data_IF_892933223410
#
_entry.id   IF_892933223410
#
_cell.length_a   1.000
_cell.length_b   1.000
_cell.length_c   1.000
_cell.angle_alpha   90.00
_cell.angle_beta   90.00
_cell.angle_gamma   90.00
#
_symmetry.space_group_name_H-M   'P 1'
#
loop_
_entity.id
_entity.type
_entity.pdbx_description
1 polymer ?
#
# COMPACT_ATOMS: atom_id res chain seq x y z
N UNK A 1 -8.27 -22.00 -28.63
CA UNK A 1 -6.94 -22.09 -28.11
C UNK A 1 -7.23 -21.98 -26.62
N UNK A 2 -6.19 -22.79 -26.19
CA UNK A 2 -6.52 -22.54 -24.30
C UNK A 2 -5.47 -21.74 -24.26
N UNK A 3 -5.61 -20.42 -23.22
CA UNK A 3 -5.23 -19.58 -22.84
C UNK A 3 -5.31 -19.72 -21.28
N UNK A 4 -4.66 -19.29 -20.28
CA UNK A 4 -4.42 -19.50 -18.93
C UNK A 4 -4.23 -17.97 -18.34
N UNK A 5 -4.91 -17.59 -17.57
CA UNK A 5 -4.20 -15.97 -17.17
C UNK A 5 -4.30 -16.11 -15.37
N UNK A 6 -3.14 -15.79 -15.23
CA UNK A 6 -2.89 -15.04 -12.89
C UNK A 6 -2.80 -13.60 -13.44
N UNK A 7 -3.18 -12.86 -12.21
CA UNK A 7 -3.40 -11.45 -11.79
C UNK A 7 -2.70 -11.49 -10.37
N UNK A 8 -2.01 -10.83 -9.72
CA UNK A 8 -1.26 -11.08 -8.68
C UNK A 8 -0.54 -9.74 -8.36
N UNK A 9 -0.37 -9.47 -7.20
CA UNK A 9 0.13 -7.94 -6.50
C UNK A 9 1.58 -8.92 -6.12
N UNK A 10 3.16 -7.87 -6.42
CA UNK A 10 3.85 -8.33 -5.93
C UNK A 10 4.06 -7.88 -4.56
N UNK A 11 4.61 -9.18 -3.77
CA UNK A 11 5.28 -8.78 -2.76
C UNK A 11 6.57 -8.67 -2.35
N UNK A 12 7.22 -8.25 -1.55
CA UNK A 12 8.40 -7.84 -1.21
C UNK A 12 9.35 -9.12 -1.50
N UNK A 13 8.75 -10.25 -1.07
CA UNK A 13 9.70 -11.65 -1.56
C UNK A 13 9.36 -11.90 -2.89
N UNK A 14 8.53 -11.40 -3.58
CA UNK A 14 8.44 -11.96 -5.44
C UNK A 14 9.61 -10.97 -5.79
N UNK A 15 9.74 -9.91 -5.38
CA UNK A 15 10.93 -9.18 -5.91
C UNK A 15 12.25 -9.22 -5.77
N UNK A 16 12.71 -8.94 -4.23
CA UNK A 16 13.81 -9.93 -3.82
C UNK A 16 14.47 -11.20 -4.37
N UNK A 17 13.36 -12.42 -4.48
CA UNK A 17 13.55 -13.82 -4.63
C UNK A 17 13.81 -13.91 -6.11
N UNK A 18 12.99 -13.01 -7.07
CA UNK A 18 13.25 -13.04 -7.86
C UNK A 18 12.12 -14.39 -8.95
N UNK A 19 10.97 -13.73 -7.92
CA UNK A 19 10.08 -14.71 -8.78
C UNK A 19 8.73 -14.32 -9.05
N UNK A 20 8.08 -15.37 -10.06
CA UNK A 20 7.20 -14.74 -10.60
C UNK A 20 6.18 -16.08 -10.49
N UNK A 21 4.73 -15.77 -10.11
CA UNK A 21 3.48 -16.92 -9.93
C UNK A 21 3.14 -17.35 -11.46
N UNK A 22 2.98 -18.40 -11.19
CA UNK A 22 2.41 -19.40 -12.94
C UNK A 22 1.05 -19.49 -13.01
N UNK A 23 0.69 -19.25 -14.40
CA UNK A 23 -1.17 -19.72 -14.29
C UNK A 23 -1.17 -21.49 -13.61
N UNK A 24 -1.71 -21.93 -12.60
CA UNK A 24 -2.16 -22.79 -12.22
C UNK A 24 -2.12 -24.07 -13.47
N UNK A 25 -3.02 -23.39 -14.36
CA UNK A 25 -3.37 -25.02 -15.57
C UNK A 25 -1.47 -24.65 -16.75
N UNK A 26 -0.66 -24.20 -16.00
CA UNK A 26 0.29 -24.51 -17.37
C UNK A 26 1.49 -25.19 -16.44
N UNK A 27 1.06 -25.29 -15.17
CA UNK A 27 2.40 -25.82 -13.86
C UNK A 27 2.54 -27.06 -14.31
N UNK A 28 1.42 -28.58 -14.64
CA UNK A 28 1.43 -29.72 -15.05
C UNK A 28 2.37 -29.71 -16.64
N UNK A 29 2.42 -28.59 -17.76
CA UNK A 29 2.42 -28.51 -19.11
C UNK A 29 3.43 -28.54 -18.86
N UNK A 30 4.40 -27.34 -18.17
CA UNK A 30 5.83 -26.82 -18.25
C UNK A 30 6.37 -27.29 -17.16
N UNK A 31 6.30 -27.77 -15.85
CA UNK A 31 7.11 -28.76 -14.92
C UNK A 31 8.19 -29.64 -15.57
N UNK A 32 7.98 -30.29 -16.61
CA UNK A 32 8.41 -31.06 -17.59
C UNK A 32 10.00 -30.56 -18.02
N UNK A 33 10.08 -29.43 -18.22
CA UNK A 33 11.12 -28.24 -19.05
C UNK A 33 12.07 -27.74 -18.09
N UNK A 34 13.51 -28.26 -18.51
CA UNK A 34 14.28 -27.39 -17.64
C UNK A 34 14.33 -25.96 -17.61
N UNK A 35 14.02 -25.25 -18.76
CA UNK A 35 14.33 -23.73 -19.19
C UNK A 35 12.76 -23.47 -19.61
N UNK A 36 12.27 -22.39 -19.15
CA UNK A 36 10.86 -21.95 -19.57
C UNK A 36 11.29 -20.44 -19.90
N UNK A 37 10.59 -19.45 -21.20
CA UNK A 37 10.79 -18.42 -21.64
C UNK A 37 9.81 -17.73 -20.74
N UNK A 38 10.09 -16.82 -20.39
CA UNK A 38 9.09 -16.05 -19.51
C UNK A 38 9.62 -14.45 -20.59
N UNK A 39 8.76 -13.87 -20.81
CA UNK A 39 8.89 -12.48 -21.78
C UNK A 39 7.95 -11.70 -20.80
N UNK A 40 8.49 -10.39 -20.62
CA UNK A 40 8.43 -9.56 -19.42
C UNK A 40 7.92 -8.06 -20.48
N UNK A 41 6.77 -8.18 -20.39
CA UNK A 41 6.28 -6.56 -20.83
C UNK A 41 5.68 -5.42 -19.64
N UNK A 42 6.70 -4.69 -19.98
CA UNK A 42 6.72 -3.24 -18.84
C UNK A 42 6.86 -2.04 -19.52
N UNK A 43 6.47 -0.77 -18.76
CA UNK A 43 7.12 0.48 -19.30
C UNK A 43 7.41 1.13 -17.79
N UNK A 44 8.80 1.25 -18.57
CA UNK A 44 9.49 2.17 -17.15
C UNK A 44 9.13 3.12 -16.67
N UNK A 45 9.04 3.21 -15.45
CA UNK A 45 8.05 4.45 -15.02
C UNK A 45 6.57 5.04 -15.56
N UNK A 46 6.16 4.00 -16.18
CA UNK A 46 4.95 4.12 -17.45
C UNK A 46 4.75 4.87 -18.79
N UNK A 47 6.18 4.80 -18.59
CA UNK A 47 5.90 5.98 -20.12
C UNK A 47 7.05 4.64 -21.27
N UNK A 48 8.40 4.31 -20.96
CA UNK A 48 9.08 3.80 -21.68
C UNK A 48 8.86 2.02 -21.95
N UNK A 49 8.20 1.71 -23.41
CA UNK A 49 8.10 0.42 -22.98
C UNK A 49 9.26 -0.20 -23.26
N UNK A 50 9.40 -1.28 -22.12
CA UNK A 50 10.25 -2.60 -22.53
C UNK A 50 10.20 -3.66 -22.66
N UNK A 51 10.31 -4.78 -22.91
CA UNK A 51 10.40 -6.10 -23.85
C UNK A 51 11.78 -6.98 -23.31
N UNK A 52 11.26 -7.64 -22.07
CA UNK A 52 12.70 -8.71 -21.60
C UNK A 52 12.14 -9.88 -21.75
N UNK A 53 13.33 -10.84 -22.31
CA UNK A 53 13.23 -12.38 -22.19
C UNK A 53 13.84 -12.75 -20.96
N UNK A 54 13.38 -13.78 -20.03
CA UNK A 54 14.05 -14.53 -19.06
C UNK A 54 13.94 -15.63 -18.86
N UNK A 55 14.98 -16.43 -18.85
CA UNK A 55 15.45 -18.35 -18.66
C UNK A 55 14.93 -18.18 -17.41
N UNK A 56 13.99 -18.85 -17.02
CA UNK A 56 13.12 -19.18 -15.98
C UNK A 56 13.15 -20.79 -15.94
N UNK A 57 13.46 -21.06 -14.48
CA UNK A 57 12.89 -22.54 -14.56
C UNK A 57 11.50 -23.03 -13.25
N UNK A 58 10.15 -23.19 -13.69
CA UNK A 58 9.60 -23.14 -12.40
C UNK A 58 9.63 -24.41 -11.30
N UNK A 59 9.34 -23.73 -10.83
CA UNK A 59 9.22 -24.49 -9.29
C UNK A 59 8.10 -24.35 -8.35
N UNK A 60 7.86 -25.77 -7.38
CA UNK A 60 6.48 -24.96 -6.76
C UNK A 60 5.21 -24.02 -7.34
N UNK A 61 5.18 -23.86 -8.33
CA UNK A 61 4.29 -23.10 -9.50
C UNK A 61 4.63 -21.17 -9.34
N UNK A 62 5.97 -21.76 -9.57
CA UNK A 62 6.54 -20.38 -9.76
C UNK A 62 8.16 -20.28 -10.90
N UNK A 63 7.81 -19.14 -11.73
CA UNK A 63 9.03 -19.07 -12.41
C UNK A 63 9.91 -18.11 -11.85
N UNK A 64 11.44 -18.68 -11.88
CA UNK A 64 12.21 -18.75 -10.85
C UNK A 64 13.34 -17.60 -11.65
N UNK A 65 14.19 -16.51 -11.13
CA UNK A 65 14.76 -15.92 -12.12
C UNK A 65 14.86 -15.34 -12.79
N UNK A 66 13.41 -14.18 -12.65
CA UNK A 66 12.83 -13.23 -13.25
C UNK A 66 13.74 -12.15 -12.58
N UNK A 67 14.10 -10.79 -13.56
CA UNK A 67 14.45 -9.71 -13.02
C UNK A 67 13.53 -8.50 -12.87
N UNK A 68 13.26 -8.07 -11.69
CA UNK A 68 12.18 -6.99 -11.82
C UNK A 68 13.00 -5.69 -12.26
N UNK A 69 12.08 -5.19 -13.27
CA UNK A 69 12.39 -3.78 -13.30
C UNK A 69 12.29 -2.28 -11.78
N UNK A 70 13.21 -1.60 -11.95
CA UNK A 70 13.97 -0.85 -10.47
C UNK A 70 12.74 -0.29 -10.13
N UNK A 71 12.11 0.42 -11.30
CA UNK A 71 10.66 1.06 -10.58
C UNK A 71 9.21 0.10 -10.33
N UNK A 72 9.30 -0.74 -10.11
CA UNK A 72 8.41 -1.74 -9.35
C UNK A 72 8.29 -1.23 -7.82
N UNK A 73 7.35 -1.99 -7.29
CA UNK A 73 7.39 -1.47 -5.99
C UNK A 73 6.35 -2.57 -5.16
N UNK A 74 6.45 -3.72 -4.15
CA UNK A 74 5.51 -3.70 -3.55
C UNK A 74 4.43 -3.52 -3.39
N UNK A 75 2.78 -4.24 -4.17
CA UNK A 75 1.81 -3.68 -4.47
C UNK A 75 1.81 -3.95 -6.37
N UNK A 76 2.60 -3.75 -7.15
CA UNK A 76 2.33 -3.47 -8.38
C UNK A 76 1.80 -5.16 -8.73
N UNK A 77 0.12 -4.63 -9.80
CA UNK A 77 -0.24 -5.86 -10.36
C UNK A 77 0.59 -6.46 -11.63
N UNK A 78 0.57 -7.48 -11.51
CA UNK A 78 1.59 -8.29 -12.35
C UNK A 78 0.18 -9.13 -13.41
N UNK A 79 -0.22 -9.03 -14.73
CA UNK A 79 -0.91 -9.98 -15.37
C UNK A 79 0.07 -11.40 -15.80
N UNK A 80 0.03 -12.41 -16.31
CA UNK A 80 0.63 -13.21 -16.48
C UNK A 80 0.20 -14.49 -17.20
N UNK A 81 0.01 -14.60 -18.66
CA UNK A 81 -0.40 -15.13 -19.95
C UNK A 81 0.32 -16.29 -19.66
N UNK A 82 -0.52 -17.43 -19.95
CA UNK A 82 0.05 -18.69 -20.61
C UNK A 82 -0.80 -19.16 -22.31
N UNK A 83 0.26 -19.40 -23.57
CA UNK A 83 -0.37 -19.82 -24.19
C UNK A 83 0.04 -21.12 -24.80
N UNK A 84 -0.92 -22.31 -24.59
CA UNK A 84 -0.67 -23.26 -24.37
C UNK A 84 -0.34 -23.75 -25.78
N UNK A 85 -0.58 -22.91 -27.33
CA UNK A 85 -0.47 -23.07 -28.27
C UNK A 85 1.43 -23.38 -28.55
N UNK A 86 1.98 -22.22 -28.26
CA UNK A 86 3.67 -22.38 -28.77
C UNK A 86 4.23 -22.23 -26.96
N UNK A 87 3.83 -22.60 -25.83
CA UNK A 87 3.83 -22.33 -24.26
C UNK A 87 5.09 -21.33 -23.97
N UNK A 88 4.54 -19.97 -24.93
CA UNK A 88 4.79 -19.14 -24.45
C UNK A 88 4.20 -18.36 -23.10
N UNK A 89 5.09 -17.78 -21.96
CA UNK A 89 4.65 -17.54 -20.96
C UNK A 89 4.90 -16.03 -21.13
N UNK A 90 3.50 -14.79 -20.97
CA UNK A 90 4.14 -13.24 -20.91
C UNK A 90 3.55 -13.02 -19.36
N UNK A 91 4.44 -12.17 -18.76
CA UNK A 91 4.29 -11.54 -17.73
C UNK A 91 4.00 -10.04 -17.97
N UNK A 92 2.74 -8.94 -17.61
CA UNK A 92 3.12 -7.41 -18.24
C UNK A 92 2.15 -7.38 -16.90
N UNK A 93 2.78 -5.57 -16.87
CA UNK A 93 2.04 -4.56 -16.17
C UNK A 93 1.75 -3.58 -16.64
N UNK A 94 0.48 -2.93 -16.64
CA UNK A 94 -0.36 -2.13 -16.49
C UNK A 94 -0.10 -0.72 -16.17
N UNK A 95 0.29 0.36 -16.78
CA UNK A 95 0.28 1.84 -16.43
C UNK A 95 -0.88 2.33 -15.98
N UNK A 96 -0.39 3.00 -14.82
CA UNK A 96 -1.10 4.41 -14.66
C UNK A 96 -1.77 5.18 -15.55
N UNK A 97 -2.95 5.69 -15.82
CA UNK A 97 -3.27 7.16 -16.72
C UNK A 97 -2.37 8.04 -15.66
N UNK A 98 -2.04 8.07 -14.92
CA UNK A 98 -1.76 9.45 -13.57
C UNK A 98 -1.02 8.61 -12.92
N UNK A 99 0.18 8.99 -12.87
CA UNK A 99 1.31 7.99 -11.47
C UNK A 99 0.67 8.95 -10.07
N UNK A 100 0.76 7.71 -9.11
CA UNK A 100 0.32 8.29 -7.57
C UNK A 100 1.34 8.02 -6.46
N UNK A 101 1.53 8.72 -5.89
CA UNK A 101 2.38 8.55 -4.61
C UNK A 101 1.30 7.94 -3.56
N UNK A 102 1.82 6.93 -3.39
CA UNK A 102 1.33 6.56 -1.26
C UNK A 102 1.87 6.73 -0.71
N UNK A 103 1.82 7.52 0.70
CA UNK A 103 2.44 7.88 1.19
C UNK A 103 3.97 7.87 1.30
N UNK A 104 4.35 8.64 -0.17
CA UNK A 104 5.46 9.15 -0.23
C UNK A 104 6.37 8.80 -1.00
N UNK A 105 5.23 7.11 -1.61
CA UNK A 105 6.04 5.99 -2.58
C UNK A 105 5.67 6.30 -3.57
N UNK A 106 6.33 6.65 -4.89
CA UNK A 106 5.62 6.49 -5.93
C UNK A 106 5.20 5.28 -6.24
N UNK A 107 4.02 5.28 -7.35
CA UNK A 107 3.18 4.12 -7.92
C UNK A 107 3.13 4.43 -9.64
N UNK A 108 3.91 3.66 -10.59
CA UNK A 108 3.86 4.37 -11.78
C UNK A 108 2.54 3.05 -12.98
N UNK A 109 2.63 2.24 -11.90
CA UNK A 109 1.18 1.15 -12.55
C UNK A 109 0.49 0.61 -11.30
N UNK A 110 -0.29 -0.16 -12.11
CA UNK A 110 -1.58 -0.74 -11.14
C UNK A 110 -1.26 -1.17 -10.16
N UNK A 111 -1.69 -1.34 -9.19
CA UNK A 111 -1.23 -2.20 -7.47
C UNK A 111 -2.35 -2.82 -6.78
N UNK A 112 -2.19 -3.10 -5.94
CA UNK A 112 -3.30 -3.73 -4.85
C UNK A 112 -3.26 -2.61 -3.45
N UNK A 113 -4.07 -1.67 -3.26
CA UNK A 113 -3.85 -0.95 -2.26
C UNK A 113 -3.88 -2.13 -0.70
N UNK A 114 -4.02 -3.36 -0.49
CA UNK A 114 -4.00 -3.87 0.20
C UNK A 114 -2.48 -4.67 0.48
N UNK A 115 -1.91 -4.55 -0.52
CA UNK A 115 -0.69 -5.08 -0.52
C UNK A 115 0.13 -4.25 -0.32
N UNK A 116 0.28 -2.69 -0.47
CA UNK A 116 0.73 -1.55 -0.29
C UNK A 116 1.18 -1.58 1.31
N UNK A 117 -0.55 -1.31 1.59
CA UNK A 117 -0.84 -1.37 3.22
C UNK A 117 0.50 -2.63 3.82
N UNK A 118 0.30 -3.48 3.56
CA UNK A 118 0.57 -4.62 4.70
C UNK A 118 2.59 -4.83 4.25
N UNK A 119 2.81 -4.02 3.33
CA UNK A 119 4.25 -4.22 2.67
C UNK A 119 4.57 -3.12 3.19
N UNK A 120 4.13 -1.93 3.82
CA UNK A 120 4.36 -0.73 4.20
C UNK A 120 5.42 -0.22 5.28
N UNK A 121 7.04 -0.09 4.74
CA UNK A 121 7.81 0.27 5.82
C UNK A 121 7.97 1.86 6.08
N UNK A 122 7.71 1.67 7.37
CA UNK A 122 7.30 2.90 8.17
C UNK A 122 9.12 3.69 8.53
N UNK A 123 10.25 3.07 8.63
CA UNK A 123 11.29 3.04 9.34
C UNK A 123 11.28 2.28 10.97
N UNK A 124 12.49 2.62 12.01
CA UNK A 124 12.77 2.11 12.93
C UNK A 124 12.20 2.77 13.99
N UNK A 125 11.18 3.91 14.16
CA UNK A 125 11.34 4.87 15.02
C UNK A 125 10.35 4.28 15.56
N UNK A 126 9.83 4.58 16.94
CA UNK A 126 9.00 3.80 17.74
C UNK A 126 7.57 4.32 16.96
N UNK A 127 6.98 5.39 16.66
CA UNK A 127 6.02 5.64 15.71
C UNK A 127 5.55 5.16 14.88
N UNK A 128 7.02 4.63 13.73
CA UNK A 128 7.30 3.56 12.53
C UNK A 128 6.35 2.60 13.00
N UNK A 129 7.17 2.13 14.12
CA UNK A 129 6.39 0.56 14.52
C UNK A 129 5.34 0.40 14.90
N UNK A 130 4.70 1.48 15.33
CA UNK A 130 3.34 1.52 15.34
C UNK A 130 2.85 1.52 14.67
N UNK A 131 3.03 2.13 13.40
CA UNK A 131 2.07 2.54 12.35
C UNK A 131 2.73 1.04 11.80
N UNK A 132 3.40 0.60 11.37
CA UNK A 132 3.66 -0.80 10.52
C UNK A 132 2.83 -2.01 11.43
N UNK A 133 2.73 -2.03 13.00
CA UNK A 133 2.01 -3.09 12.87
C UNK A 133 0.69 -2.83 12.87
N UNK A 134 0.27 -1.57 12.79
CA UNK A 134 -1.54 -1.22 12.03
C UNK A 134 -1.22 -1.74 10.99
N UNK A 135 -0.85 -1.49 9.97
CA UNK A 135 -1.00 -1.62 8.65
C UNK A 135 -0.68 -3.28 8.61
N UNK A 136 0.63 -4.08 9.18
CA UNK A 136 0.47 -5.16 9.32
C UNK A 136 -0.17 -6.02 10.08
N UNK A 137 -0.81 -6.07 10.87
CA UNK A 137 -2.02 -6.87 11.61
C UNK A 137 -3.10 -6.68 11.39
N UNK A 138 -3.50 -5.07 11.06
CA UNK A 138 -4.49 -4.78 11.04
C UNK A 138 -5.50 -5.26 10.37
N UNK A 139 -7.33 -5.17 10.04
CA UNK A 139 -7.73 -5.50 9.15
C UNK A 139 -7.45 -4.40 7.86
N UNK A 140 -7.62 -4.69 6.93
CA UNK A 140 -6.91 -4.19 5.91
C UNK A 140 -8.18 -3.65 4.77
N UNK A 141 -9.19 -2.75 4.27
CA UNK A 141 -9.56 -2.55 3.69
C UNK A 141 -9.81 -2.43 1.86
N UNK A 142 -10.24 -2.21 0.95
CA UNK A 142 -9.82 -2.27 -0.16
C UNK A 142 -8.89 -1.03 -1.06
N UNK A 143 -9.28 0.52 -0.22
CA UNK A 143 -8.81 1.31 -0.49
C UNK A 143 -7.19 1.86 0.63
N UNK A 144 -6.98 0.12 1.01
CA UNK A 144 -5.50 0.33 1.70
C UNK A 144 -5.66 0.73 3.14
N UNK A 145 -7.26 1.27 3.16
CA UNK A 145 -6.93 2.16 5.19
C UNK A 145 -6.82 0.77 5.65
N UNK A 146 -6.20 0.88 7.12
CA UNK A 146 -6.48 -0.21 7.95
C UNK A 146 -6.74 0.08 9.71
N UNK A 147 -7.41 -0.74 10.15
CA UNK A 147 -8.15 -0.98 11.73
C UNK A 147 -7.54 -2.22 12.77
N UNK A 148 -6.76 -1.41 13.56
CA UNK A 148 -6.29 -2.25 14.63
C UNK A 148 -6.60 -1.62 15.87
N UNK A 149 -7.10 -2.77 17.03
CA UNK A 149 -7.12 -2.41 18.44
C UNK A 149 -5.92 -2.04 19.32
N UNK A 150 -6.24 -0.58 19.71
CA UNK A 150 -4.88 0.18 20.51
C UNK A 150 -4.25 -0.90 21.22
N UNK A 151 -4.90 -1.61 21.90
CA UNK A 151 -4.73 -2.62 23.38
C UNK A 151 -3.75 -3.63 22.58
N UNK A 152 -3.94 -4.05 21.14
CA UNK A 152 -2.82 -5.02 21.02
C UNK A 152 -1.30 -4.68 20.05
N UNK A 153 -1.69 -3.26 20.01
CA UNK A 153 -0.37 -2.66 19.15
C UNK A 153 0.85 -2.70 20.16
N UNK A 154 0.86 -2.72 21.16
CA UNK A 154 1.97 -3.08 21.99
C UNK A 154 2.83 -4.22 21.44
N UNK A 155 2.01 -5.10 21.54
CA UNK A 155 2.70 -6.34 21.59
C UNK A 155 3.26 -6.74 19.96
N UNK A 156 2.60 -6.08 19.09
CA UNK A 156 3.07 -5.93 17.40
C UNK A 156 3.45 -5.19 17.49
N UNK A 157 4.20 -3.75 17.80
CA UNK A 157 5.21 -3.16 17.88
C UNK A 157 6.72 -3.32 18.15
N UNK A 158 6.81 -4.27 19.32
CA UNK A 158 7.72 -4.19 20.14
C UNK A 158 8.13 -3.67 21.37
N UNK A 159 7.56 -2.56 21.31
CA UNK A 159 7.80 -1.67 22.50
C UNK A 159 8.41 -2.05 23.80
N UNK A 160 8.14 -3.45 24.17
CA UNK A 160 8.32 -4.00 25.40
C UNK A 160 6.55 -3.39 25.89
N UNK A 161 7.26 -3.81 27.30
CA UNK A 161 6.19 -4.39 28.63
C UNK A 161 6.55 -3.27 30.10
N UNK A 162 5.40 -3.26 30.45
CA UNK A 162 5.52 -2.24 31.42
C UNK A 162 5.58 -0.76 31.24
N UNK A 163 5.83 0.04 32.66
CA UNK A 163 6.08 1.46 32.21
C UNK A 163 6.17 2.14 31.44
N UNK A 164 7.41 1.88 30.91
CA UNK A 164 7.97 2.40 29.80
C UNK A 164 7.73 2.22 28.39
N UNK A 165 7.23 0.78 28.37
CA UNK A 165 6.75 0.36 27.02
C UNK A 165 5.21 0.98 27.10
N UNK A 166 4.66 1.32 28.18
CA UNK A 166 2.91 2.30 27.59
C UNK A 166 3.42 3.49 27.39
N UNK A 167 4.73 4.44 27.77
CA UNK A 167 4.75 5.08 27.88
C UNK A 167 5.25 5.51 26.44
N UNK A 168 6.48 5.08 25.92
CA UNK A 168 6.43 5.06 24.45
C UNK A 168 5.82 4.56 23.51
N UNK A 169 4.67 3.93 23.77
CA UNK A 169 3.17 3.46 22.75
C UNK A 169 2.19 4.41 23.13
N UNK A 170 2.16 5.20 24.07
CA UNK A 170 1.17 6.28 23.84
C UNK A 170 1.64 7.64 23.17
N UNK A 171 3.53 7.97 23.58
CA UNK A 171 3.93 8.70 23.00
C UNK A 171 3.80 9.21 21.22
N UNK A 172 4.06 7.39 21.01
CA UNK A 172 4.10 7.25 19.38
C UNK A 172 2.47 7.55 18.87
N UNK A 173 1.40 6.98 19.81
CA UNK A 173 0.43 7.30 18.93
C UNK A 173 -0.41 8.50 18.80
N UNK A 174 -0.23 9.24 19.88
CA UNK A 174 -0.18 11.03 20.02
C UNK A 174 0.67 11.00 18.96
N UNK A 175 1.76 10.80 18.58
CA UNK A 175 2.33 11.71 17.75
C UNK A 175 1.63 11.32 16.27
N UNK A 176 1.04 10.12 15.73
CA UNK A 176 0.61 9.78 14.51
C UNK A 176 -0.60 10.44 14.57
N UNK A 177 -1.46 10.55 15.61
CA UNK A 177 -2.63 11.09 15.41
C UNK A 177 -2.73 12.89 15.31
N UNK A 178 -1.51 13.28 15.59
CA UNK A 178 -1.15 14.88 15.49
C UNK A 178 -0.80 15.10 14.41
N UNK A 179 0.12 14.18 13.53
CA UNK A 179 0.66 14.10 12.09
C UNK A 179 -0.54 13.69 10.80
N UNK A 180 -1.37 13.00 11.53
CA UNK A 180 -2.90 12.46 10.91
C UNK A 180 -2.10 11.35 10.10
N UNK A 181 -1.57 10.43 10.77
CA UNK A 181 -1.24 9.09 9.74
C UNK A 181 -2.25 8.22 10.51
N UNK A 182 -3.03 8.40 11.20
CA UNK A 182 -4.09 7.68 12.15
C UNK A 182 -5.07 8.27 12.90
N UNK A 183 -6.49 8.24 12.74
CA UNK A 183 -7.26 8.73 14.07
C UNK A 183 -7.63 7.77 15.07
N UNK A 184 -7.89 7.80 16.06
CA UNK A 184 -8.48 6.86 17.17
C UNK A 184 -10.01 6.79 16.54
N UNK A 185 -10.72 5.46 15.94
CA UNK A 185 -11.87 5.14 16.26
C UNK A 185 -12.55 4.39 17.15
N UNK A 186 -13.95 4.15 17.23
CA UNK A 186 -14.54 2.76 18.20
C UNK A 186 -14.89 1.91 17.50
N UNK A 187 -14.53 0.63 17.58
CA UNK A 187 -14.87 -0.70 16.84
C UNK A 187 -15.43 -1.47 17.93
N UNK A 188 -15.97 -3.11 17.83
CA UNK A 188 -16.23 -4.00 18.50
C UNK A 188 -15.32 -4.90 19.14
N UNK A 189 -14.44 -6.14 19.86
CA UNK A 189 -14.64 -7.11 19.62
C UNK A 189 -12.74 -6.87 19.36
N UNK A 190 -12.07 -7.89 18.56
CA UNK A 190 -10.67 -7.69 18.21
C UNK A 190 -10.96 -7.05 16.70
N UNK A 191 -11.63 -6.83 15.90
CA UNK A 191 -11.53 -6.81 14.65
C UNK A 191 -13.03 -6.42 13.93
N UNK A 192 -13.93 -6.27 14.87
CA UNK A 192 -15.34 -5.37 13.93
C UNK A 192 -15.19 -3.92 14.30
N UNK A 193 -15.26 -2.98 12.68
CA UNK A 193 -15.38 -1.73 12.69
C UNK A 193 -16.27 -1.37 11.65
N UNK A 194 -17.63 -0.80 12.05
CA UNK A 194 -17.66 -0.12 12.96
C UNK A 194 -18.02 -0.87 14.12
N UNK A 195 -18.09 -0.27 15.30
CA UNK A 195 -18.64 -0.53 16.33
C UNK A 195 -20.31 -1.84 16.34
N UNK A 196 -20.37 -2.74 16.96
CA UNK A 196 -21.64 -3.24 16.46
C UNK A 196 -22.43 -2.95 17.74
N UNK A 197 -23.78 -2.56 17.80
CA UNK A 197 -24.95 -2.53 18.65
C UNK A 197 -24.71 -3.45 19.63
N UNK A 198 -24.80 -3.76 21.19
CA UNK A 198 -24.55 -4.09 21.96
C UNK A 198 -23.10 -5.11 22.27
N UNK A 199 -22.33 -4.64 21.57
CA UNK A 199 -20.89 -5.87 22.00
C UNK A 199 -19.86 -4.43 22.66
N UNK A 200 -18.99 -5.03 23.44
CA UNK A 200 -18.11 -4.01 23.85
C UNK A 200 -17.36 -2.98 23.65
N UNK A 201 -17.77 -1.66 23.46
CA UNK A 201 -16.61 -0.92 22.84
C UNK A 201 -14.77 -1.18 22.96
N UNK A 202 -14.18 -0.87 21.97
CA UNK A 202 -12.92 -1.00 21.99
C UNK A 202 -12.51 0.08 20.84
N UNK A 203 -11.34 0.61 21.79
CA UNK A 203 -10.70 1.57 21.10
C UNK A 203 -9.61 0.88 19.79
N UNK A 204 -9.82 1.52 18.90
CA UNK A 204 -8.84 0.94 17.37
C UNK A 204 -8.05 2.36 16.90
N UNK A 205 -7.08 2.07 16.45
CA UNK A 205 -6.76 3.24 14.97
C UNK A 205 -6.66 3.27 13.76
N UNK A 206 -7.11 3.72 13.09
CA UNK A 206 -7.66 3.96 12.16
C UNK A 206 -6.69 4.46 11.01
N UNK A 207 -5.62 3.88 10.48
CA UNK A 207 -5.08 4.40 9.30
C UNK A 207 -5.75 4.29 7.71
N UNK A 208 -5.26 5.54 7.33
CA UNK A 208 -5.86 5.43 5.80
C UNK A 208 -4.72 6.24 5.29
N UNK A 209 -4.02 5.81 3.46
CA UNK A 209 -3.22 6.01 3.25
C UNK A 209 -3.06 7.18 2.72
N UNK A 210 -2.01 8.36 2.47
CA UNK A 210 -2.17 9.17 2.00
C UNK A 210 -1.93 9.14 0.27
N UNK A 211 -2.82 9.38 -0.66
CA UNK A 211 -2.30 8.93 -2.10
C UNK A 211 -2.55 10.47 -2.37
N UNK A 212 -1.23 11.04 -3.37
CA UNK A 212 -1.36 12.03 -4.09
C UNK A 212 -1.11 12.03 -5.52
N UNK A 213 -1.29 12.62 -6.81
CA UNK A 213 -0.39 13.05 -7.76
C UNK A 213 0.97 12.85 -7.55
N UNK A 214 1.43 11.90 -8.22
CA UNK A 214 3.27 11.78 -7.87
C UNK A 214 3.54 12.77 -9.17
N UNK A 215 4.74 13.69 -8.67
CA UNK A 215 5.63 13.92 -9.17
C UNK A 215 6.60 13.27 -10.57
N UNK A 216 6.89 13.92 -11.66
CA UNK A 216 6.75 13.46 -13.30
C UNK A 216 8.60 13.06 -12.30
N UNK A 217 8.72 12.21 -12.95
CA UNK A 217 9.96 11.30 -13.24
C UNK A 217 11.36 12.26 -13.87
N UNK A 218 12.34 12.94 -13.20
CA UNK A 218 13.16 13.64 -12.98
C UNK A 218 12.83 14.94 -12.29
N UNK A 219 12.03 15.10 -11.44
CA UNK A 219 12.05 16.34 -10.26
C UNK A 219 13.09 15.80 -9.31
N UNK A 220 14.35 15.94 -9.73
CA UNK A 220 15.35 15.77 -8.39
C UNK A 220 14.84 17.26 -7.37
N UNK A 221 14.53 17.13 -6.03
CA UNK A 221 15.56 17.20 -5.40
C UNK A 221 15.02 16.23 -3.94
N UNK A 222 16.53 16.34 -2.65
CA UNK A 222 15.70 16.18 -1.64
C UNK A 222 14.80 16.66 -1.00
N UNK A 223 14.02 15.75 -0.52
CA UNK A 223 12.42 16.08 0.17
C UNK A 223 13.04 16.25 1.90
N UNK A 224 13.12 17.54 2.06
CA UNK A 224 12.75 17.94 3.36
C UNK A 224 11.50 17.56 3.42
N UNK A 225 10.66 17.25 4.25
CA UNK A 225 9.24 16.39 4.00
C UNK A 225 8.33 17.19 4.70
N UNK A 226 7.93 18.36 4.16
CA UNK A 226 6.70 19.36 4.11
C UNK A 226 5.64 18.55 3.07
N UNK A 227 4.90 17.77 3.61
CA UNK A 227 3.91 17.25 3.46
C UNK A 227 2.58 19.04 3.42
N UNK A 228 1.88 18.64 1.77
CA UNK A 228 0.99 20.25 1.39
C UNK A 228 -0.35 19.67 2.30
N UNK A 229 -0.98 20.58 2.50
CA UNK A 229 -2.02 20.60 3.15
C UNK A 229 -3.17 19.28 1.84
N UNK A 230 -3.60 18.02 2.55
CA UNK A 230 -4.34 17.00 1.86
C UNK A 230 -5.66 16.69 2.51
N UNK A 231 -6.34 16.69 1.66
CA UNK A 231 -7.71 15.40 2.05
C UNK A 231 -7.44 14.39 2.13
N UNK A 232 -7.96 13.65 3.34
CA UNK A 232 -7.71 11.96 3.98
C UNK A 232 -9.12 11.81 3.55
N UNK A 233 -9.24 10.03 3.76
CA UNK A 233 -10.03 9.95 3.97
C UNK A 233 -10.79 9.81 5.43
N UNK A 234 -11.69 9.78 5.97
CA UNK A 234 -12.20 9.28 7.38
C UNK A 234 -12.92 7.68 7.77
N UNK A 235 -12.98 7.45 8.60
CA UNK A 235 -13.40 6.19 8.97
C UNK A 235 -15.39 6.11 8.28
N UNK A 236 -16.06 5.05 8.16
CA UNK A 236 -17.24 4.85 7.30
C UNK A 236 -17.98 5.41 8.52
N UNK A 237 -18.80 6.55 8.36
CA UNK A 237 -19.79 7.47 8.92
C UNK A 237 -18.70 8.53 9.71
N UNK A 238 -18.13 8.95 10.28
CA UNK A 238 -16.94 10.23 10.61
C UNK A 238 -17.14 11.01 9.34
N UNK A 239 -17.62 12.46 9.91
CA UNK A 239 -17.79 13.93 9.53
C UNK A 239 -16.53 14.47 9.77
N UNK A 240 -15.73 15.30 9.28
CA UNK A 240 -14.97 16.25 9.46
C UNK A 240 -15.18 17.14 10.89
N UNK A 241 -14.35 17.96 11.52
CA UNK A 241 -14.71 18.33 12.28
C UNK A 241 -14.74 20.11 12.08
N UNK A 242 -15.79 21.04 12.69
CA UNK A 242 -15.58 22.40 12.02
C UNK A 242 -14.47 22.65 12.22
N UNK A 243 -13.38 22.51 12.63
CA UNK A 243 -11.94 22.93 12.64
C UNK A 243 -11.41 22.54 11.55
N UNK A 244 -11.59 21.51 10.98
CA UNK A 244 -11.04 20.96 9.91
C UNK A 244 -11.83 21.53 8.20
N UNK A 245 -13.05 21.46 8.21
CA UNK A 245 -13.59 22.58 7.81
C UNK A 245 -13.76 23.81 7.55
N UNK A 246 -12.74 24.69 8.40
CA UNK A 246 -12.58 26.16 8.58
C UNK A 246 -10.76 25.68 8.03
N UNK A 247 -10.31 24.63 8.10
CA UNK A 247 -9.03 25.12 7.81
C UNK A 247 -8.91 24.59 5.96
N UNK A 248 -9.64 23.73 5.94
CA UNK A 248 -10.22 23.64 4.41
C UNK A 248 -10.47 24.62 3.29
N UNK A 249 -11.66 25.47 4.25
CA UNK A 249 -11.95 26.69 3.94
C UNK A 249 -10.89 27.63 3.06
N UNK A 250 -10.08 27.48 4.31
CA UNK A 250 -8.59 28.41 4.21
C UNK A 250 -8.23 28.00 3.14
N UNK A 251 -7.35 26.50 2.82
CA UNK A 251 -6.84 25.92 1.91
C UNK A 251 -7.24 26.14 0.49
N UNK A 252 -8.61 26.16 0.72
CA UNK A 252 -9.32 26.70 -0.91
C UNK A 252 -9.33 28.05 -1.06
N UNK A 253 -9.32 29.19 -0.32
CA UNK A 253 -9.46 30.68 -0.57
C UNK A 253 -7.50 30.92 -0.59
N UNK A 254 -6.65 29.94 -0.32
CA UNK A 254 -5.02 30.21 -0.93
C UNK A 254 -4.58 29.28 -1.85
N UNK A 255 -5.45 29.02 -2.68
CA UNK A 255 -5.50 27.83 -4.00
C UNK A 255 -4.55 26.63 -3.15
N UNK A 256 -4.33 26.57 -1.90
CA UNK A 256 -3.37 25.01 -1.93
C UNK A 256 -4.18 23.66 -2.16
N UNK A 257 -5.75 23.64 -2.23
CA UNK A 257 -6.81 22.79 -3.02
C UNK A 257 -7.86 23.94 -3.89
N UNK A 258 -7.99 22.87 -4.60
CA UNK A 258 -9.13 22.78 -5.76
C UNK A 258 -9.92 22.34 -6.25
N UNK A 259 -10.17 21.23 -5.60
CA UNK A 259 -11.25 19.76 -5.25
C UNK A 259 -11.97 20.37 -4.40
N UNK A 260 -13.34 20.31 -4.19
CA UNK A 260 -14.17 20.26 -3.45
C UNK A 260 -14.25 19.15 -2.30
N UNK A 261 -14.43 19.19 -1.03
CA UNK A 261 -14.31 18.29 0.05
C UNK A 261 -15.60 16.80 0.33
N UNK A 262 -14.57 15.99 -0.62
CA UNK A 262 -15.71 14.91 -0.85
C UNK A 262 -16.19 14.47 0.74
N UNK A 263 -17.60 13.86 0.46
CA UNK A 263 -18.67 13.41 1.85
C UNK A 263 -17.60 12.05 2.56
N UNK A 264 -17.22 12.04 3.43
CA UNK A 264 -16.47 10.81 3.88
C UNK A 264 -15.03 11.69 4.22
N UNK A 265 -14.34 12.37 3.59
CA UNK A 265 -13.44 13.09 3.72
C UNK A 265 -12.81 14.00 4.68
N UNK A 266 -11.88 14.27 4.93
CA UNK A 266 -11.07 15.24 5.95
C UNK A 266 -9.88 16.18 5.39
N UNK A 267 -9.75 17.58 5.67
CA UNK A 267 -8.40 18.09 5.54
C UNK A 267 -7.30 18.08 6.69
N UNK A 268 -6.40 17.54 6.00
CA UNK A 268 -5.49 17.68 6.53
C UNK A 268 -4.35 18.75 6.72
N UNK A 269 -3.85 19.87 7.35
CA UNK A 269 -3.33 21.00 6.82
C UNK A 269 -1.72 20.69 6.81
N UNK A 270 -1.12 21.23 5.83
CA UNK A 270 0.32 21.16 5.50
C UNK A 270 1.17 21.03 7.13
N UNK A 271 2.29 19.89 7.08
CA UNK A 271 3.01 19.34 8.15
C UNK A 271 4.20 18.72 7.66
N UNK A 272 4.85 19.43 8.70
CA UNK A 272 5.99 18.24 8.60
C UNK A 272 6.26 16.60 8.79
N UNK A 273 6.13 16.00 7.98
CA UNK A 273 7.13 14.28 8.10
C UNK A 273 8.49 14.25 8.56
N UNK A 274 8.18 13.55 9.56
CA UNK A 274 10.20 12.95 10.26
C UNK A 274 10.50 12.01 9.77
#
# INVERSE_FOLDING_TARGET
>A
MRTATRRFALWRADLQGSVCAAPEECVDNLRHLDVVPVVLEHRVHGVTATREVFETSLRDGQFTGVVWPGDLRPGVRVTVVWHAADNTVVAHTTPLDEPVSVDGVDYFHEYDPKVVTREFEAGTSNWSRVLHAVCKHGWVFDDGSAVFAEAKVAGKAGLGRGAKGAFLLKNAVEQLIREGYVTRVTGSGDSSFPAVEGADPVEMLFYAPLVEPAEPPGATDRRDHWVHGFVRKLPPGAQPSEKQLSEYQRALDSEQIDAPLEPGYTFVKKHHRH
#
